data_IF_552333738690
#
_entry.id   IF_552333738690
#
_cell.length_a   1.000
_cell.length_b   1.000
_cell.length_c   1.000
_cell.angle_alpha   90.00
_cell.angle_beta   90.00
_cell.angle_gamma   90.00
#
_symmetry.space_group_name_H-M   'P 1'
#
loop_
_entity.id
_entity.type
_entity.pdbx_description
1 polymer ?
#
# COMPACT_ATOMS: atom_id res chain seq x y z
N UNK A 1 -5.07 -4.88 -5.36
CA UNK A 1 -5.86 -4.25 -4.20
C UNK A 1 -5.88 -4.49 -3.01
N UNK A 2 -5.76 -5.87 -2.95
CA UNK A 2 -5.74 -6.01 -1.78
C UNK A 2 -4.65 -5.66 -0.44
N UNK A 3 -3.69 -5.13 -0.69
CA UNK A 3 -2.79 -4.81 -0.41
C UNK A 3 -2.92 -3.39 -0.23
N UNK A 4 -2.87 -2.52 -0.64
CA UNK A 4 -3.54 -1.27 -1.00
C UNK A 4 -4.89 -0.57 -0.19
N UNK A 5 -5.98 -2.05 -0.20
CA UNK A 5 -6.65 -1.56 0.74
C UNK A 5 -6.22 -1.93 1.94
N UNK A 6 -5.08 -2.50 2.31
CA UNK A 6 -4.58 -2.76 3.85
C UNK A 6 -3.94 -1.86 4.19
N UNK A 7 -3.66 -1.03 3.38
CA UNK A 7 -2.28 -0.19 3.94
C UNK A 7 -3.71 1.05 4.61
N UNK A 8 -5.00 1.28 3.07
CA UNK A 8 -5.53 2.26 3.22
C UNK A 8 -6.45 2.38 4.61
N UNK A 9 -6.69 0.93 5.05
CA UNK A 9 -7.69 0.62 6.29
C UNK A 9 -6.73 1.17 7.27
N UNK A 10 -5.60 0.66 7.57
CA UNK A 10 -4.40 1.30 8.44
C UNK A 10 -4.52 2.61 8.97
N UNK A 11 -4.50 3.31 7.58
CA UNK A 11 -4.13 4.98 7.89
C UNK A 11 -5.96 5.48 8.18
N UNK A 12 -6.96 4.40 7.77
CA UNK A 12 -8.54 5.10 8.53
C UNK A 12 -8.52 4.83 9.48
N UNK A 13 -8.02 3.80 10.42
CA UNK A 13 -8.33 3.63 11.66
C UNK A 13 -7.32 4.30 12.42
N UNK A 14 -6.41 4.97 12.23
CA UNK A 14 -5.78 6.56 13.11
C UNK A 14 -6.30 7.24 12.67
N UNK A 15 -6.84 7.52 11.19
CA UNK A 15 -7.39 9.01 10.78
C UNK A 15 -8.47 9.04 10.45
N UNK A 16 -9.57 8.51 11.26
CA UNK A 16 -11.02 8.34 11.04
C UNK A 16 -11.85 9.35 10.07
N UNK A 17 -11.18 10.88 10.79
CA UNK A 17 -12.22 11.77 10.16
C UNK A 17 -11.58 12.75 9.04
N UNK A 18 -10.51 11.52 8.52
CA UNK A 18 -9.66 11.87 7.13
C UNK A 18 -9.90 11.56 5.69
N UNK A 19 -10.55 11.99 4.88
CA UNK A 19 -10.78 11.54 3.58
C UNK A 19 -9.29 10.85 3.02
N UNK A 20 -9.66 9.86 2.70
CA UNK A 20 -8.55 8.80 2.11
C UNK A 20 -9.24 8.60 -0.18
N UNK A 21 -8.06 9.58 -0.47
CA UNK A 21 -8.00 9.52 -2.34
C UNK A 21 -7.75 8.25 -2.71
N UNK A 22 -8.20 7.31 -3.31
CA UNK A 22 -7.19 6.13 -3.67
C UNK A 22 -6.84 6.34 -5.16
N UNK A 23 -5.74 6.49 -5.91
CA UNK A 23 -5.18 6.23 -7.22
C UNK A 23 -5.52 7.81 -7.80
N UNK A 24 -6.53 8.34 -7.23
CA UNK A 24 -6.41 9.58 -8.13
C UNK A 24 -6.27 11.29 -6.81
N UNK A 25 -6.02 12.06 -7.78
CA UNK A 25 -5.92 13.21 -6.94
C UNK A 25 -7.39 14.19 -7.47
N UNK A 26 -8.23 14.95 -6.94
CA UNK A 26 -9.41 15.48 -7.24
C UNK A 26 -8.80 16.66 -8.02
N UNK A 27 -9.59 17.46 -8.88
CA UNK A 27 -8.91 18.89 -8.76
C UNK A 27 -9.08 19.79 -7.42
N UNK A 28 -10.17 19.60 -7.16
CA UNK A 28 -10.31 20.04 -6.00
C UNK A 28 -10.99 19.28 -4.07
N UNK A 29 -9.82 18.91 -3.66
CA UNK A 29 -9.69 18.13 -2.75
C UNK A 29 -9.89 19.01 -1.29
N UNK A 30 -10.13 18.68 -0.32
CA UNK A 30 -10.12 19.21 1.07
C UNK A 30 -9.37 18.81 2.16
N UNK A 31 -8.65 19.52 2.72
CA UNK A 31 -7.52 19.77 3.72
C UNK A 31 -8.13 19.43 4.64
N UNK A 32 -7.28 18.67 5.70
CA UNK A 32 -6.59 17.57 4.96
C UNK A 32 -6.73 16.57 4.84
N UNK A 33 -6.18 15.66 3.97
CA UNK A 33 -6.19 14.58 3.35
C UNK A 33 -5.13 13.63 2.63
N UNK A 34 -5.68 11.99 2.79
CA UNK A 34 -4.75 11.60 2.36
C UNK A 34 -5.14 11.14 1.05
N UNK A 35 -3.66 10.30 0.13
CA UNK A 35 -4.01 10.69 -1.02
C UNK A 35 -2.73 9.23 -1.34
N UNK A 36 -3.50 7.92 -1.48
CA UNK A 36 -2.50 6.41 -1.36
C UNK A 36 -2.73 6.62 -3.41
N UNK A 37 -1.40 5.59 -3.81
CA UNK A 37 -1.25 5.38 -4.93
C UNK A 37 -0.54 3.98 -5.31
N UNK A 38 -0.69 3.33 -5.63
CA UNK A 38 0.39 2.16 -5.70
C UNK A 38 1.43 2.28 -7.59
N UNK A 39 2.80 2.58 -6.86
CA UNK A 39 3.25 3.26 -7.61
C UNK A 39 4.14 1.93 -8.74
N UNK A 40 4.64 0.80 -7.86
CA UNK A 40 5.37 -0.38 -8.96
C UNK A 40 4.53 -1.51 -8.03
N UNK A 41 4.50 -2.40 -8.65
CA UNK A 41 4.22 -3.71 -8.20
C UNK A 41 5.23 -4.94 -8.69
N UNK A 42 6.30 -5.22 -8.55
CA UNK A 42 7.06 -6.30 -9.54
C UNK A 42 6.32 -7.41 -8.33
N UNK A 43 6.66 -8.50 -9.33
CA UNK A 43 6.70 -10.31 -9.09
C UNK A 43 6.98 -11.07 -9.30
N UNK A 44 7.46 -11.87 -8.31
CA UNK A 44 8.54 -12.80 -8.90
C UNK A 44 8.30 -14.03 -8.59
N UNK A 45 7.94 -15.13 -9.77
CA UNK A 45 7.85 -16.39 -9.41
C UNK A 45 8.54 -17.42 -8.60
N UNK A 46 8.01 -17.51 -7.06
CA UNK A 46 9.34 -18.53 -6.13
C UNK A 46 9.62 -19.90 -6.77
N UNK A 47 8.18 -20.16 -6.95
CA UNK A 47 7.98 -21.97 -7.30
C UNK A 47 6.71 -22.14 -8.05
N UNK A 48 5.95 -23.20 -8.36
CA UNK A 48 4.85 -23.45 -8.74
C UNK A 48 3.79 -23.51 -8.13
N UNK A 49 3.90 -22.93 -6.66
CA UNK A 49 2.64 -22.73 -6.04
C UNK A 49 3.08 -21.24 -5.14
N UNK A 50 3.50 -20.56 -5.09
CA UNK A 50 3.93 -19.11 -4.73
C UNK A 50 4.57 -18.18 -5.46
N UNK A 51 4.27 -16.93 -5.42
CA UNK A 51 4.78 -15.96 -6.08
C UNK A 51 4.81 -14.99 -5.04
N UNK A 52 5.86 -14.27 -5.41
CA UNK A 52 6.89 -12.77 -4.40
C UNK A 52 5.89 -11.47 -5.11
N UNK A 53 4.97 -10.44 -4.33
CA UNK A 53 4.71 -9.27 -4.81
C UNK A 53 5.26 -8.03 -3.62
N UNK A 54 6.19 -7.22 -4.54
CA UNK A 54 6.51 -5.98 -3.62
C UNK A 54 5.95 -4.67 -4.18
N UNK A 55 4.77 -4.75 -3.92
CA UNK A 55 4.44 -3.28 -4.23
C UNK A 55 4.97 -2.18 -3.46
N UNK A 56 4.92 -0.96 -3.84
CA UNK A 56 5.75 0.23 -3.54
C UNK A 56 4.55 1.18 -3.72
N UNK A 57 3.80 1.94 -2.53
CA UNK A 57 2.56 2.44 -2.50
C UNK A 57 3.53 4.31 -2.27
N UNK A 58 2.88 4.99 -2.79
CA UNK A 58 3.34 6.53 -2.34
C UNK A 58 1.65 6.81 -1.42
N UNK A 59 2.17 7.42 -0.44
CA UNK A 59 1.30 7.92 0.75
C UNK A 59 1.60 9.64 0.67
N UNK A 60 0.55 10.54 0.60
CA UNK A 60 0.62 11.68 0.13
C UNK A 60 -0.12 12.45 1.18
N UNK A 61 0.30 13.04 2.25
CA UNK A 61 -0.80 14.14 3.46
C UNK A 61 -0.74 15.31 2.89
N UNK A 62 -2.03 16.24 2.71
CA UNK A 62 -1.82 16.86 2.45
C UNK A 62 -2.60 17.80 3.68
N UNK A 63 -2.10 18.66 4.46
CA UNK A 63 -2.06 18.62 5.81
C UNK A 63 -3.04 20.35 6.09
N UNK A 64 -3.05 20.88 7.03
CA UNK A 64 -4.16 21.80 7.11
C UNK A 64 -3.45 23.14 6.83
N UNK A 65 -4.07 24.20 6.53
CA UNK A 65 -3.83 25.33 6.67
C UNK A 65 -4.60 26.38 7.32
N UNK A 66 -4.18 27.63 7.81
CA UNK A 66 -4.70 28.42 8.52
C UNK A 66 -5.55 29.17 7.81
N UNK A 67 -6.29 30.25 8.72
CA UNK A 67 -7.10 31.08 7.84
C UNK A 67 -6.54 31.95 6.73
N UNK A 68 -5.00 32.18 6.67
CA UNK A 68 -4.31 33.02 6.08
C UNK A 68 -3.59 32.48 4.41
N UNK A 69 -4.41 31.00 4.71
CA UNK A 69 -4.04 29.90 3.89
C UNK A 69 -2.08 29.56 4.16
N UNK A 70 -2.08 29.62 4.62
CA UNK A 70 -0.55 29.48 5.51
C UNK A 70 -0.21 27.85 5.68
N UNK A 71 0.66 26.98 5.60
CA UNK A 71 1.07 26.19 6.37
C UNK A 71 0.68 25.67 7.78
N UNK A 72 0.28 24.85 7.84
CA UNK A 72 0.79 24.69 9.75
C UNK A 72 1.83 23.15 9.55
N UNK A 73 3.07 23.64 9.76
CA UNK A 73 3.96 22.78 10.18
C UNK A 73 3.75 21.82 11.31
N UNK A 74 3.22 22.25 12.40
CA UNK A 74 3.15 21.13 13.44
C UNK A 74 2.49 19.97 13.08
N UNK A 75 1.74 19.70 12.32
CA UNK A 75 0.33 18.58 12.01
C UNK A 75 0.97 17.62 10.95
N UNK A 76 2.43 18.57 10.02
CA UNK A 76 2.71 17.52 9.48
C UNK A 76 4.05 16.69 10.21
N UNK A 77 4.30 17.21 11.44
CA UNK A 77 5.66 16.46 11.99
C UNK A 77 4.95 15.56 12.52
N UNK A 78 3.48 15.64 13.03
CA UNK A 78 2.91 14.89 14.14
C UNK A 78 2.68 13.76 13.11
N UNK A 79 2.05 13.93 12.16
CA UNK A 79 1.60 13.00 10.85
C UNK A 79 2.97 12.05 10.58
N UNK A 80 4.12 12.21 10.42
CA UNK A 80 5.18 12.00 9.95
C UNK A 80 5.55 10.97 10.55
N UNK A 81 5.67 11.27 12.02
CA UNK A 81 6.10 10.43 13.58
C UNK A 81 5.09 9.43 13.42
N UNK A 82 3.51 9.98 13.38
CA UNK A 82 2.54 8.61 13.37
C UNK A 82 2.61 7.51 11.81
N UNK A 83 2.97 8.20 11.28
CA UNK A 83 3.30 7.04 9.64
C UNK A 83 4.10 6.22 10.06
N UNK A 84 5.30 6.51 10.44
CA UNK A 84 6.88 6.02 10.45
C UNK A 84 6.43 5.08 12.06
N UNK A 85 5.20 5.42 13.39
CA UNK A 85 5.07 4.26 13.92
C UNK A 85 3.85 3.44 13.41
N UNK A 86 3.18 3.40 12.77
CA UNK A 86 2.25 2.88 11.70
C UNK A 86 2.91 1.73 10.72
N UNK A 87 3.92 2.10 10.42
CA UNK A 87 3.88 1.39 8.95
C UNK A 87 5.75 0.85 9.78
N UNK A 88 6.72 1.86 9.77
CA UNK A 88 7.88 1.38 9.90
C UNK A 88 8.20 0.59 11.44
N UNK A 89 7.78 0.71 12.26
CA UNK A 89 7.59 0.34 13.88
C UNK A 89 7.09 -0.95 13.93
N UNK A 90 5.98 -0.83 13.07
CA UNK A 90 5.11 -2.01 13.01
C UNK A 90 5.69 -3.15 12.91
N UNK A 91 6.56 -2.95 11.55
CA UNK A 91 7.28 -3.92 10.78
C UNK A 91 6.32 -4.96 10.01
N UNK A 92 5.31 -4.62 10.38
CA UNK A 92 4.51 -5.55 9.13
C UNK A 92 2.93 -4.94 9.11
N UNK A 93 2.28 -5.01 7.93
CA UNK A 93 1.04 -4.62 7.66
C UNK A 93 0.01 -6.18 7.54
N UNK A 94 -1.17 -5.41 8.46
CA UNK A 94 -1.98 -6.87 8.33
C UNK A 94 -3.02 -7.12 7.28
N UNK A 95 -2.98 -8.04 7.07
CA UNK A 95 -3.86 -8.19 5.50
C UNK A 95 -5.12 -8.51 5.15
N UNK A 96 -6.02 -7.76 4.62
CA UNK A 96 -7.73 -8.03 4.53
C UNK A 96 -7.71 -9.37 4.22
N UNK A 97 -8.01 -10.27 5.05
CA UNK A 97 -8.45 -11.47 4.33
C UNK A 97 -9.28 -11.31 2.89
N UNK A 98 -9.05 -12.74 1.94
CA UNK A 98 -9.37 -12.97 0.64
C UNK A 98 -10.51 -13.52 0.46
N UNK A 99 -10.66 -14.16 1.47
CA UNK A 99 -12.07 -15.48 1.40
C UNK A 99 -12.20 -15.60 3.01
N UNK A 100 -12.96 -16.39 3.44
CA UNK A 100 -13.17 -17.50 4.65
C UNK A 100 -12.24 -18.33 5.31
N UNK A 101 -11.47 -18.69 4.42
CA UNK A 101 -10.43 -19.58 4.89
C UNK A 101 -9.51 -18.72 5.54
N UNK A 102 -8.87 -17.03 5.30
CA UNK A 102 -8.06 -16.62 5.30
C UNK A 102 -8.48 -16.18 6.62
N UNK A 103 -9.32 -16.14 6.97
CA UNK A 103 -10.35 -15.21 8.35
C UNK A 103 -9.58 -15.61 9.57
N UNK A 104 -9.05 -16.98 8.89
CA UNK A 104 -8.88 -18.00 10.47
C UNK A 104 -7.37 -17.73 11.04
N UNK A 105 -7.07 -17.54 9.98
CA UNK A 105 -5.60 -16.97 10.12
C UNK A 105 -4.71 -15.72 10.12
N UNK A 106 -4.27 -14.64 10.31
CA UNK A 106 -4.17 -13.52 10.24
C UNK A 106 -2.62 -13.67 9.38
N UNK A 107 -2.70 -13.15 7.96
CA UNK A 107 -1.43 -12.81 7.54
C UNK A 107 -0.96 -11.34 7.17
N UNK A 108 0.36 -11.62 7.21
CA UNK A 108 1.23 -9.81 7.06
C UNK A 108 1.99 -10.04 6.23
N UNK A 109 1.71 -8.92 5.28
CA UNK A 109 3.34 -8.64 5.03
C UNK A 109 3.90 -7.74 5.83
N UNK A 110 5.40 -7.82 4.82
CA UNK A 110 6.45 -7.54 5.72
C UNK A 110 6.60 -6.44 4.93
N UNK A 111 7.16 -5.05 6.10
CA UNK A 111 7.29 -3.73 5.58
C UNK A 111 9.25 -3.83 5.00
N UNK A 112 9.50 -3.36 3.86
CA UNK A 112 10.80 -3.40 3.28
C UNK A 112 11.47 -2.57 3.60
N UNK A 113 10.16 -1.39 3.08
CA UNK A 113 11.34 -0.31 3.28
C UNK A 113 10.29 0.81 3.32
N UNK A 114 10.52 2.01 4.53
CA UNK A 114 9.54 3.55 4.34
C UNK A 114 10.92 4.62 4.47
N UNK A 115 10.15 5.43 3.70
CA UNK A 115 11.02 6.87 3.46
C UNK A 115 10.22 8.09 3.47
N UNK A 116 10.20 9.24 4.30
CA UNK A 116 9.55 9.83 3.66
C UNK A 116 10.26 11.43 3.33
N UNK A 117 9.06 12.35 3.32
CA UNK A 117 9.79 13.74 2.54
C UNK A 117 8.94 14.78 2.92
N UNK A 118 9.44 15.74 4.01
CA UNK A 118 8.26 16.80 3.91
C UNK A 118 8.36 17.95 2.94
N UNK A 119 7.41 18.57 2.23
CA UNK A 119 7.60 20.03 1.65
C UNK A 119 6.62 20.60 1.83
N UNK A 120 6.79 21.28 2.92
CA UNK A 120 6.36 22.73 3.79
C UNK A 120 5.62 23.82 2.56
N UNK A 121 6.57 23.91 1.81
CA UNK A 121 6.28 24.53 0.43
C UNK A 121 4.60 24.45 -0.02
N UNK A 122 4.46 23.09 -0.27
CA UNK A 122 3.13 22.69 -0.49
C UNK A 122 2.49 21.95 0.28
N UNK A 123 3.08 22.00 1.77
CA UNK A 123 2.42 21.75 2.71
C UNK A 123 1.71 20.73 2.80
N UNK A 124 2.65 19.92 2.23
CA UNK A 124 2.71 18.06 2.26
C UNK A 124 3.80 17.17 2.81
N UNK A 125 3.43 16.21 3.07
CA UNK A 125 4.29 14.75 3.38
C UNK A 125 4.09 14.14 2.93
N UNK A 126 5.17 13.45 1.66
CA UNK A 126 5.56 12.28 0.77
C UNK A 126 5.64 11.12 1.30
N UNK A 127 5.64 9.75 1.90
CA UNK A 127 5.92 8.47 2.16
C UNK A 127 5.99 7.65 1.12
N UNK A 128 6.91 6.98 1.11
CA UNK A 128 6.95 5.62 0.35
C UNK A 128 7.61 4.72 0.95
N UNK A 129 6.27 3.51 0.35
CA UNK A 129 6.33 2.71 1.65
C UNK A 129 6.58 1.10 0.53
N UNK A 130 7.53 -0.06 0.64
CA UNK A 130 7.54 -1.24 0.10
C UNK A 130 7.13 -2.24 0.70
N UNK A 131 5.97 -3.27 0.59
CA UNK A 131 5.95 -4.18 1.44
C UNK A 131 6.33 -5.49 0.81
N UNK A 132 6.40 -6.36 1.08
CA UNK A 132 6.96 -7.96 1.17
C UNK A 132 6.12 -8.75 1.61
N UNK A 133 5.00 -9.48 0.33
CA UNK A 133 4.46 -10.49 0.50
C UNK A 133 4.22 -11.90 -0.30
N UNK A 134 3.58 -12.80 0.01
CA UNK A 134 3.61 -13.75 -0.89
C UNK A 134 2.22 -14.27 -1.02
N UNK A 135 2.04 -14.30 -2.54
CA UNK A 135 0.57 -15.00 -2.65
C UNK A 135 0.52 -16.70 -3.32
N UNK A 136 -0.12 -17.47 -3.30
CA UNK A 136 -0.65 -18.39 -3.75
C UNK A 136 -0.75 -18.04 -5.06
N UNK A 137 -0.25 -19.03 -6.23
CA UNK A 137 -0.65 -19.00 -7.27
C UNK A 137 -1.74 -19.64 -7.09
N UNK A 138 -2.86 -19.27 -8.52
CA UNK A 138 -3.98 -19.74 -8.46
C UNK A 138 -3.81 -21.36 -9.05
N UNK A 139 -5.03 -21.79 -8.08
CA UNK A 139 -5.18 -23.40 -8.81
C UNK A 139 -5.67 -23.63 -9.97
N UNK A 140 -5.19 -23.57 -11.20
CA UNK A 140 -5.88 -23.51 -12.43
C UNK A 140 -7.01 -24.91 -11.74
N UNK A 141 -6.64 -25.42 -11.32
CA UNK A 141 -7.21 -27.19 -11.92
C UNK A 141 -6.95 -27.90 -12.46
N UNK A 142 -6.29 -28.19 -12.59
CA UNK A 142 -5.83 -28.79 -12.23
C UNK A 142 -5.70 -29.16 -13.69
N UNK A 143 -5.92 -29.60 -14.02
CA UNK A 143 -5.40 -30.49 -14.93
C UNK A 143 -4.47 -30.27 -15.59
N UNK A 144 -3.85 -30.37 -16.58
CA UNK A 144 -3.08 -30.54 -17.12
C UNK A 144 -2.57 -29.79 -17.66
N UNK A 145 -3.17 -29.04 -18.02
CA UNK A 145 -2.60 -28.22 -18.79
C UNK A 145 -1.03 -27.64 -18.75
N UNK A 146 -0.33 -28.24 -18.04
CA UNK A 146 0.65 -28.43 -17.97
C UNK A 146 1.14 -28.19 -19.24
N UNK A 147 1.03 -29.50 -20.06
CA UNK A 147 1.35 -29.77 -20.77
C UNK A 147 1.18 -29.08 -21.90
N UNK A 148 0.46 -28.19 -21.79
CA UNK A 148 -0.40 -27.23 -22.85
C UNK A 148 0.49 -25.78 -23.19
N UNK A 149 0.95 -25.69 -21.81
CA UNK A 149 1.92 -24.60 -21.50
C UNK A 149 2.88 -25.01 -22.44
N UNK A 150 3.62 -25.76 -22.04
CA UNK A 150 4.77 -26.21 -22.62
C UNK A 150 5.25 -26.28 -23.91
N UNK A 151 4.71 -26.14 -24.53
CA UNK A 151 4.83 -26.81 -25.78
C UNK A 151 5.04 -25.75 -26.51
N UNK A 152 4.18 -25.49 -26.29
CA UNK A 152 3.97 -24.71 -27.28
C UNK A 152 4.85 -23.42 -27.79
N UNK A 153 5.15 -22.86 -26.82
CA UNK A 153 6.04 -21.74 -27.52
C UNK A 153 7.15 -22.26 -27.78
N UNK A 154 7.72 -23.36 -26.63
CA UNK A 154 8.95 -23.52 -27.33
C UNK A 154 9.63 -23.56 -28.64
N UNK A 155 9.17 -23.40 -29.56
CA UNK A 155 9.27 -23.55 -30.21
C UNK A 155 9.54 -22.57 -31.41
N UNK A 156 10.22 -22.48 -31.51
CA UNK A 156 9.75 -21.92 -32.52
C UNK A 156 10.31 -20.98 -32.65
#
# INVERSE_FOLDING_TARGET
MRLLNSVCKIIADAYPNVPINIEEVPQEFERPSFFVTRVTDPRELKNRNIYGVKPNFQIVYFGERDEANQVLAEPLYETDSKLEELFLLALAVPVIPKDEAEKTKQRYAKIESYTSQLRLDEGALYCNLTLDFTEAVPNVDNHDPVEDIDFSFTRE
#
